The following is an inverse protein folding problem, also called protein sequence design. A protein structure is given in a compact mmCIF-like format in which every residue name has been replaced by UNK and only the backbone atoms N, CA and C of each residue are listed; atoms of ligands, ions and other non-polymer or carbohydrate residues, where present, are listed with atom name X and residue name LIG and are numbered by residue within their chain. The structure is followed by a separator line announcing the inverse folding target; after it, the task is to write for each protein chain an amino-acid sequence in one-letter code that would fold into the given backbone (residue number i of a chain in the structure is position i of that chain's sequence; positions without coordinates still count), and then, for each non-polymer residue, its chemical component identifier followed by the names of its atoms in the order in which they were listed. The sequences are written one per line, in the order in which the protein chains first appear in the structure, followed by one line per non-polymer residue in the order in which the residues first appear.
data_IF_208376703182
#
_entry.id   IF_208376703182
#
_cell.length_a   1.000
_cell.length_b   1.000
_cell.length_c   1.000
_cell.angle_alpha   90.00
_cell.angle_beta   90.00
_cell.angle_gamma   90.00
#
_symmetry.space_group_name_H-M   'P 1'
#
loop_
_entity.id
_entity.type
_entity.pdbx_description
1 polymer ?
#
# COMPACT_ATOMS: atom_id res chain seq x y z
N UNK A 1 11.93 -5.53 -15.82
CA UNK A 1 12.07 -4.20 -16.47
C UNK A 1 11.76 -3.24 -14.61
N UNK A 2 13.36 -2.90 -14.40
CA UNK A 2 13.23 -2.59 -13.10
C UNK A 2 14.57 -1.19 -13.53
N UNK A 3 14.45 -0.16 -14.14
CA UNK A 3 15.22 0.88 -14.81
C UNK A 3 15.42 2.31 -13.87
N UNK A 4 14.36 2.67 -12.79
CA UNK A 4 15.02 4.04 -12.41
C UNK A 4 14.56 3.99 -10.54
N UNK A 5 14.62 2.73 -9.84
CA UNK A 5 14.91 2.86 -8.76
C UNK A 5 15.78 4.23 -7.74
N UNK A 6 16.53 4.83 -8.66
CA UNK A 6 17.41 5.67 -7.89
C UNK A 6 16.63 7.57 -8.51
N UNK A 7 15.18 7.50 -9.38
CA UNK A 7 15.12 8.61 -9.84
C UNK A 7 14.15 9.38 -8.06
N UNK A 8 14.74 10.32 -8.06
CA UNK A 8 14.38 11.57 -7.54
C UNK A 8 13.69 12.97 -7.23
N UNK A 9 14.12 13.41 -8.59
CA UNK A 9 13.76 15.01 -9.34
C UNK A 9 13.16 14.41 -10.23
N UNK A 10 11.98 14.85 -10.63
CA UNK A 10 11.10 14.69 -12.29
C UNK A 10 9.92 16.39 -12.57
N UNK A 11 11.12 16.38 -13.63
CA UNK A 11 9.76 17.60 -13.97
C UNK A 11 9.08 17.53 -15.40
N UNK A 12 7.58 17.80 -14.96
CA UNK A 12 6.95 17.30 -16.11
C UNK A 12 6.18 18.95 -16.09
N UNK A 13 6.49 19.81 -15.54
CA UNK A 13 5.69 21.38 -15.71
C UNK A 13 5.70 21.79 -17.31
N UNK A 14 4.57 22.18 -17.41
CA UNK A 14 4.18 23.16 -18.63
C UNK A 14 3.74 21.91 -20.07
N UNK A 15 3.67 20.78 -19.29
CA UNK A 15 2.54 19.42 -20.26
C UNK A 15 1.59 20.01 -20.23
N UNK A 16 0.69 19.14 -21.94
CA UNK A 16 -0.36 19.28 -21.49
C UNK A 16 -1.46 18.06 -21.36
N UNK A 17 -0.79 17.82 -19.81
CA UNK A 17 -1.29 16.52 -18.69
C UNK A 17 -2.55 17.39 -18.49
N UNK A 18 -3.42 16.78 -18.18
CA UNK A 18 -5.01 16.72 -17.59
C UNK A 18 -5.14 16.09 -15.91
N UNK A 19 -4.52 14.97 -15.90
CA UNK A 19 -4.36 13.90 -15.16
C UNK A 19 -2.94 13.67 -14.56
N UNK A 20 -2.38 13.02 -13.71
CA UNK A 20 -1.33 12.19 -13.12
C UNK A 20 -1.92 11.09 -12.25
N UNK A 21 -1.82 9.77 -12.15
CA UNK A 21 -1.40 8.56 -11.31
C UNK A 21 -0.51 8.74 -10.27
N UNK A 22 -1.06 8.85 -8.78
CA UNK A 22 0.37 8.35 -7.72
C UNK A 22 1.17 7.36 -7.74
N UNK A 23 0.37 6.12 -8.67
CA UNK A 23 0.55 4.93 -8.89
C UNK A 23 2.30 4.82 -9.51
N UNK A 24 2.42 5.77 -10.51
CA UNK A 24 3.89 5.66 -10.99
C UNK A 24 4.58 6.42 -10.20
N UNK A 25 4.80 6.88 -9.36
CA UNK A 25 5.52 7.20 -8.15
C UNK A 25 6.25 6.39 -6.88
N UNK A 26 5.15 5.66 -6.74
CA UNK A 26 4.82 4.30 -5.30
C UNK A 26 6.14 3.70 -4.78
N UNK A 27 6.87 2.92 -6.05
CA UNK A 27 8.26 2.49 -5.60
C UNK A 27 9.48 3.72 -5.88
N UNK A 28 9.01 4.98 -6.02
CA UNK A 28 10.32 5.72 -5.77
C UNK A 28 9.82 7.02 -4.64
N UNK A 29 10.90 7.54 -4.25
CA UNK A 29 11.67 8.12 -3.55
C UNK A 29 11.86 9.71 -3.74
N UNK A 30 10.62 10.29 -4.45
CA UNK A 30 11.00 11.38 -4.97
C UNK A 30 11.35 12.99 -3.82
N UNK A 31 12.29 13.22 -4.22
CA UNK A 31 12.19 14.81 -3.35
C UNK A 31 11.51 16.03 -3.90
N UNK A 32 11.74 15.71 -5.37
CA UNK A 32 11.16 16.93 -6.01
C UNK A 32 10.38 16.39 -7.37
N UNK A 33 9.17 17.19 -7.41
CA UNK A 33 7.73 16.63 -8.67
C UNK A 33 7.86 18.10 -9.13
N UNK A 34 7.83 18.79 -10.05
CA UNK A 34 7.35 20.32 -10.63
C UNK A 34 6.36 19.87 -11.65
N UNK A 35 5.41 20.41 -11.13
CA UNK A 35 4.07 20.31 -12.21
C UNK A 35 3.81 21.97 -12.43
N UNK A 36 4.31 22.47 -12.12
CA UNK A 36 3.53 23.89 -12.79
C UNK A 36 3.26 24.36 -13.83
N UNK A 37 2.35 25.65 -14.13
CA UNK A 37 2.00 25.69 -15.44
C UNK A 37 0.73 24.56 -15.81
N UNK A 38 0.79 23.15 -15.15
CA UNK A 38 -0.07 22.30 -15.59
C UNK A 38 -1.65 22.55 -14.81
N UNK A 39 -2.32 22.61 -16.10
CA UNK A 39 -3.81 23.19 -15.33
C UNK A 39 -5.03 21.58 -14.96
N UNK A 40 -4.81 20.84 -14.16
CA UNK A 40 -5.57 19.39 -14.47
C UNK A 40 -7.15 19.71 -14.54
N UNK A 41 -7.52 18.41 -14.33
CA UNK A 41 -9.32 18.42 -14.14
C UNK A 41 -9.49 18.40 -13.01
N UNK A 42 -9.95 19.46 -12.21
CA UNK A 42 -10.47 18.83 -10.39
C UNK A 42 -11.46 18.22 -10.90
N UNK A 43 -11.18 16.63 -9.99
CA UNK A 43 -11.59 15.70 -9.54
C UNK A 43 -10.81 14.60 -8.47
N UNK A 44 -11.27 13.43 -8.40
CA UNK A 44 -10.81 12.39 -6.99
C UNK A 44 -9.13 12.18 -7.63
N UNK A 45 -9.22 11.61 -8.96
CA UNK A 45 -7.80 11.21 -9.58
C UNK A 45 -6.53 12.57 -9.13
N UNK A 46 -6.88 13.49 -9.07
CA UNK A 46 -5.63 14.69 -8.80
C UNK A 46 -5.66 15.14 -6.86
N UNK A 47 -6.25 14.43 -6.04
CA UNK A 47 -6.63 14.81 -4.64
C UNK A 47 -5.16 14.37 -4.17
N UNK A 48 -4.57 13.28 -4.45
CA UNK A 48 -3.06 13.25 -4.37
C UNK A 48 -2.40 14.31 -4.06
N UNK A 49 -1.83 14.93 -5.42
CA UNK A 49 -1.63 16.48 -5.64
C UNK A 49 -1.86 17.07 -4.25
N UNK A 50 -3.15 17.42 -4.32
CA UNK A 50 -3.74 18.25 -3.49
C UNK A 50 -2.78 17.83 -2.00
N UNK A 51 -3.13 16.95 -1.43
CA UNK A 51 -2.68 16.16 -0.41
C UNK A 51 -1.10 16.39 -0.50
N UNK A 52 -0.22 15.85 -0.79
CA UNK A 52 1.02 15.86 -0.93
C UNK A 52 1.54 17.73 -0.75
N UNK A 53 1.19 18.41 -1.74
CA UNK A 53 0.63 19.74 -1.76
C UNK A 53 0.67 20.24 0.13
N UNK A 54 0.00 19.88 0.46
CA UNK A 54 -0.82 20.37 2.32
C UNK A 54 0.56 19.57 3.11
N UNK A 55 1.11 18.47 2.75
CA UNK A 55 1.92 18.06 3.21
C UNK A 55 3.49 18.30 3.54
N UNK A 56 3.99 18.73 1.97
CA UNK A 56 5.00 19.09 2.23
C UNK A 56 5.98 17.86 1.41
N UNK A 57 4.77 17.14 0.50
CA UNK A 57 5.91 16.36 0.18
C UNK A 57 6.27 16.55 -1.35
N UNK A 58 7.48 15.78 -1.92
CA UNK A 58 8.18 16.30 -3.12
C UNK A 58 8.18 17.69 -3.42
N UNK A 59 8.45 18.53 -2.62
CA UNK A 59 8.50 20.03 -3.12
C UNK A 59 7.01 20.53 -3.53
N UNK A 60 6.21 19.99 -3.42
CA UNK A 60 4.69 20.27 -3.97
C UNK A 60 4.52 21.92 -3.36
N UNK A 61 4.48 21.58 -2.14
CA UNK A 61 4.27 22.99 -1.20
C UNK A 61 4.81 24.23 -1.55
N UNK A 62 5.56 24.18 -2.80
CA UNK A 62 6.27 25.66 -2.68
C UNK A 62 5.90 26.08 -4.04
N UNK A 63 4.75 25.40 -5.06
CA UNK A 63 4.51 25.34 -6.29
C UNK A 63 2.85 25.99 -6.25
N UNK A 64 2.67 26.69 -7.05
CA UNK A 64 1.47 27.22 -7.58
C UNK A 64 0.49 26.35 -8.67
N UNK A 65 0.12 25.59 -7.97
CA UNK A 65 -1.05 24.41 -8.89
C UNK A 65 -2.67 25.06 -8.44
N UNK A 66 -3.02 24.39 -9.99
CA UNK A 66 -4.71 24.45 -10.28
C UNK A 66 -5.02 23.48 -11.03
N UNK A 67 -6.37 23.46 -10.84
CA UNK A 67 -7.22 22.81 -11.38
C UNK A 67 -8.18 22.99 -12.07
N UNK A 68 -9.38 23.02 -13.00
CA UNK A 68 -10.26 23.96 -13.72
C UNK A 68 -11.88 22.53 -13.70
N UNK A 69 -12.79 23.06 -13.38
CA UNK A 69 -13.85 22.55 -13.59
C UNK A 69 -14.90 23.23 -14.82
N UNK A 70 -14.82 23.16 -15.87
CA UNK A 70 -15.15 23.75 -17.18
C UNK A 70 -14.45 24.77 -17.55
N UNK A 71 -15.31 25.83 -17.42
CA UNK A 71 -14.56 27.36 -17.61
C UNK A 71 -13.64 27.61 -16.16
N UNK A 72 -14.35 27.19 -14.88
CA UNK A 72 -13.57 27.39 -13.88
C UNK A 72 -12.11 27.20 -13.19
N UNK A 73 -11.41 27.94 -12.58
CA UNK A 73 -9.95 27.69 -12.80
C UNK A 73 -9.77 27.98 -11.23
N UNK A 74 -9.35 27.55 -10.59
CA UNK A 74 -9.01 27.27 -8.67
C UNK A 74 -7.95 26.77 -8.80
N UNK A 75 -7.52 26.95 -7.32
CA UNK A 75 -6.00 26.75 -6.97
C UNK A 75 -6.51 25.66 -6.65
N UNK A 76 -5.22 24.55 -6.72
CA UNK A 76 -5.86 23.24 -6.02
C UNK A 76 -6.01 23.09 -4.60
N UNK A 77 -5.29 23.49 -4.14
CA UNK A 77 -5.55 23.37 -2.23
C UNK A 77 -6.59 24.13 -2.04
N UNK A 78 -7.46 24.67 -3.07
CA UNK A 78 -8.93 24.92 -2.45
C UNK A 78 -9.95 24.15 -3.64
N UNK A 79 -9.73 22.73 -3.80
CA UNK A 79 -10.35 21.84 -4.31
C UNK A 79 -11.19 21.00 -3.14
N UNK A 80 -12.47 20.91 -3.40
CA UNK A 80 -12.94 19.92 -2.65
C UNK A 80 -14.14 19.09 -2.81
N UNK A 81 -13.73 17.47 -2.92
CA UNK A 81 -14.39 16.24 -4.07
C UNK A 81 -15.19 16.07 -2.61
N UNK A 82 -16.57 15.55 -2.69
CA UNK A 82 -17.18 14.86 -1.22
C UNK A 82 -16.97 13.53 -2.15
N UNK A 83 -16.58 12.63 -1.01
CA UNK A 83 -16.49 11.08 -0.73
C UNK A 83 -14.77 10.90 -1.68
N UNK A 84 -14.16 11.15 -1.48
CA UNK A 84 -12.78 11.50 -2.28
C UNK A 84 -11.83 11.33 -0.85
N UNK A 85 -11.59 10.32 -0.90
CA UNK A 85 -10.40 10.26 0.79
C UNK A 85 -9.63 9.16 0.73
N UNK A 86 -8.36 9.28 1.37
CA UNK A 86 -7.87 8.21 1.53
C UNK A 86 -8.45 6.54 1.80
N UNK A 87 -7.87 5.58 1.63
CA UNK A 87 -9.06 4.20 2.15
C UNK A 87 -8.28 4.13 3.64
N UNK A 88 -9.42 3.69 4.64
CA UNK A 88 -8.92 3.13 5.65
C UNK A 88 -8.78 1.48 5.61
N UNK A 89 -8.16 1.27 6.63
CA UNK A 89 -7.46 -0.26 6.64
C UNK A 89 -7.55 -0.89 8.11
N UNK A 90 -8.26 -1.78 8.08
CA UNK A 90 -8.31 -3.12 8.90
C UNK A 90 -8.12 -4.35 9.01
N UNK A 91 -7.66 -4.95 9.97
CA UNK A 91 -7.40 -6.92 9.93
C UNK A 91 -7.92 -7.15 11.30
N UNK A 92 -8.21 -8.44 11.12
CA UNK A 92 -8.46 -9.25 11.83
C UNK A 92 -8.12 -9.85 13.20
N UNK A 93 -6.73 -9.66 13.18
CA UNK A 93 -5.91 -9.80 14.57
C UNK A 93 -4.48 -8.89 14.29
N UNK A 94 -4.47 -8.23 15.88
CA UNK A 94 -3.47 -7.30 16.23
C UNK A 94 -1.86 -8.33 16.22
N UNK A 95 -2.21 -9.47 16.72
CA UNK A 95 -1.13 -10.42 16.71
C UNK A 95 -1.39 -11.84 16.12
N UNK A 96 -0.52 -12.63 15.37
CA UNK A 96 -1.05 -13.48 14.67
C UNK A 96 0.55 -14.47 15.33
N UNK A 97 -0.57 -15.61 16.40
CA UNK A 97 0.75 -16.89 16.53
C UNK A 97 -0.35 -17.96 16.36
N UNK A 98 0.60 -19.13 15.85
CA UNK A 98 -0.04 -20.25 14.90
C UNK A 98 1.02 -21.22 15.45
N UNK A 99 0.92 -23.06 15.76
CA UNK A 99 1.42 -24.17 15.75
C UNK A 99 2.17 -24.54 14.55
N UNK A 100 3.65 -24.71 14.52
CA UNK A 100 3.98 -25.08 12.95
C UNK A 100 3.48 -26.87 12.35
N UNK A 101 2.50 -26.30 11.23
CA UNK A 101 1.99 -27.75 10.59
C UNK A 101 0.06 -27.19 10.72
N UNK A 102 -0.29 -26.39 11.46
CA UNK A 102 -1.75 -25.80 11.42
C UNK A 102 -1.65 -24.82 9.81
N UNK A 103 -3.37 -25.07 9.76
CA UNK A 103 -3.59 -23.43 9.34
C UNK A 103 -4.37 -22.39 9.47
N UNK A 104 -4.24 -21.51 9.28
CA UNK A 104 -4.79 -20.42 9.89
C UNK A 104 -5.40 -18.91 8.72
N UNK A 105 -6.14 -18.40 9.01
CA UNK A 105 -7.22 -17.30 8.27
C UNK A 105 -6.73 -15.87 8.93
N UNK A 106 -6.49 -14.74 8.04
CA UNK A 106 -6.53 -13.35 8.37
C UNK A 106 -7.24 -12.30 7.37
N UNK A 107 -8.08 -11.80 7.56
CA UNK A 107 -8.90 -10.55 6.85
C UNK A 107 -8.38 -9.67 7.61
N UNK A 108 -7.80 -8.86 5.70
CA UNK A 108 -8.07 -7.72 5.85
C UNK A 108 -8.89 -6.76 5.11
N UNK A 109 -9.74 -5.48 5.72
CA UNK A 109 -11.08 -4.71 5.27
C UNK A 109 -10.30 -3.36 5.32
N UNK A 110 -10.09 -3.44 3.49
CA UNK A 110 -10.40 -1.90 2.82
C UNK A 110 -11.72 -1.15 3.49
N UNK A 111 -11.79 -0.09 3.11
CA UNK A 111 -12.83 0.85 3.56
C UNK A 111 -12.73 2.23 3.19
N UNK A 112 -13.48 2.67 2.21
CA UNK A 112 -13.28 3.95 1.49
C UNK A 112 -14.25 4.17 0.11
N UNK A 113 -13.91 5.60 0.24
CA UNK A 113 -14.45 6.71 -1.20
C UNK A 113 -13.60 7.04 -2.05
N UNK A 114 -13.11 6.86 -3.06
CA UNK A 114 -13.71 5.24 -3.96
C UNK A 114 -13.32 4.04 -2.96
N UNK A 115 -14.01 3.09 -3.80
CA UNK A 115 -13.86 1.46 -3.18
C UNK A 115 -12.42 1.58 -3.76
N UNK A 116 -11.60 0.95 -2.50
CA UNK A 116 -10.20 0.52 -2.67
C UNK A 116 -10.04 -0.70 -3.25
N UNK A 117 -9.13 -0.68 -3.96
CA UNK A 117 -8.59 -2.11 -4.06
C UNK A 117 -7.56 -2.77 -2.66
N UNK A 118 -7.62 -3.96 -2.35
CA UNK A 118 -6.73 -4.63 -1.23
C UNK A 118 -6.13 -5.70 -1.64
N UNK A 119 -5.30 -5.89 -0.89
CA UNK A 119 -3.73 -7.22 -1.43
C UNK A 119 -2.93 -7.76 0.04
N UNK A 120 -2.61 -8.59 -0.10
CA UNK A 120 -1.49 -8.81 0.77
C UNK A 120 -0.63 -9.10 0.54
N UNK A 121 0.81 -8.38 1.03
CA UNK A 121 2.40 -8.54 0.39
C UNK A 121 2.84 -9.58 1.34
N UNK A 122 2.70 -11.22 0.49
CA UNK A 122 3.12 -12.15 0.66
C UNK A 122 4.32 -12.76 0.09
N UNK A 123 4.99 -11.86 -0.66
CA UNK A 123 6.32 -12.05 -1.38
C UNK A 123 8.21 -12.10 -0.11
N UNK A 124 8.15 -13.87 -0.82
CA UNK A 124 9.10 -14.48 0.76
C UNK A 124 8.85 -15.23 1.23
N UNK A 125 7.23 -15.78 1.45
CA UNK A 125 6.55 -16.19 2.59
C UNK A 125 6.73 -17.87 1.92
N UNK A 126 7.16 -19.01 2.73
CA UNK A 126 7.64 -20.19 2.83
C UNK A 126 6.50 -21.09 3.00
N UNK A 127 5.14 -20.85 3.63
CA UNK A 127 3.89 -21.18 3.16
C UNK A 127 2.80 -21.30 2.21
N UNK A 128 2.84 -22.31 1.68
CA UNK A 128 1.22 -21.98 0.97
C UNK A 128 0.28 -21.01 1.11
N UNK A 129 -0.14 -20.34 0.58
CA UNK A 129 -1.17 -19.23 1.10
C UNK A 129 -2.10 -19.10 -0.46
N UNK A 130 -3.50 -18.68 0.60
CA UNK A 130 -4.29 -18.43 -0.64
C UNK A 130 -5.05 -17.54 -0.39
N UNK A 131 -5.48 -16.43 -1.32
CA UNK A 131 -6.50 -15.45 -1.18
C UNK A 131 -7.47 -15.56 -1.93
N UNK A 132 -8.48 -14.90 -0.87
CA UNK A 132 -10.41 -15.00 -1.23
C UNK A 132 -10.20 -13.66 -0.83
N UNK A 133 -10.88 -13.10 -2.35
CA UNK A 133 -11.06 -11.40 -2.24
C UNK A 133 -12.97 -11.91 -2.40
N UNK A 134 -13.67 -10.64 -1.09
CA UNK A 134 -15.15 -10.50 -0.85
C UNK A 134 -15.23 -8.69 -0.92
N UNK A 135 -15.77 -8.32 -1.95
CA UNK A 135 -16.18 -7.05 -2.05
C UNK A 135 -17.79 -7.17 -1.67
N UNK A 136 -18.00 -5.80 -0.99
CA UNK A 136 -18.82 -5.61 -0.60
C UNK A 136 -19.05 -3.77 -0.97
N UNK A 137 -20.02 -3.82 -1.83
CA UNK A 137 -20.54 -2.68 -2.34
C UNK A 137 -21.47 -1.54 -1.27
N UNK A 138 -21.17 -0.12 -1.51
CA UNK A 138 -20.06 0.30 -2.52
C UNK A 138 -18.84 0.49 -1.55
N UNK A 139 -18.40 0.01 -0.46
CA UNK A 139 -17.22 0.94 0.06
C UNK A 139 -15.97 0.07 0.75
N UNK A 140 -16.79 -1.43 1.07
CA UNK A 140 -15.78 -2.35 1.38
C UNK A 140 -14.96 -3.33 0.35
N UNK A 141 -13.83 -3.86 1.04
CA UNK A 141 -13.15 -4.52 -0.32
C UNK A 141 -12.56 -5.38 0.89
N UNK A 142 -12.58 -6.68 1.13
CA UNK A 142 -11.93 -7.34 2.39
C UNK A 142 -10.87 -8.61 1.20
N UNK A 143 -9.84 -8.91 1.88
CA UNK A 143 -9.28 -10.25 1.11
C UNK A 143 -8.78 -11.01 2.74
N UNK A 144 -9.08 -12.51 2.45
CA UNK A 144 -9.07 -13.32 3.74
C UNK A 144 -7.97 -14.11 2.88
N UNK A 145 -6.30 -13.80 3.91
CA UNK A 145 -5.47 -14.92 3.66
C UNK A 145 -5.59 -15.95 4.30
N UNK A 146 -4.98 -17.31 3.44
CA UNK A 146 -5.20 -18.07 4.52
C UNK A 146 -3.56 -18.94 4.29
N UNK A 147 -3.24 -19.03 5.54
CA UNK A 147 -1.80 -19.99 5.30
C UNK A 147 -2.18 -21.48 5.95
N UNK A 148 -1.67 -22.30 4.88
CA UNK A 148 -1.44 -24.04 4.92
C UNK A 148 -0.70 -24.64 5.20
N UNK A 149 -0.31 -25.63 5.99
CA UNK A 149 0.78 -25.97 6.76
C UNK A 149 1.54 -25.20 7.23
N UNK A 150 1.50 -24.18 8.30
CA UNK A 150 2.65 -22.91 8.22
C UNK A 150 3.85 -23.76 8.45
N UNK A 151 5.17 -23.00 7.78
CA UNK A 151 6.04 -23.50 8.00
C UNK A 151 7.00 -22.24 9.45
N UNK A 152 7.83 -23.07 10.38
CA UNK A 152 8.35 -22.40 11.11
C UNK A 152 9.71 -21.41 10.68
N UNK A 153 10.06 -21.85 8.84
CA UNK A 153 10.83 -20.52 8.57
C UNK A 153 9.90 -19.31 8.40
N UNK A 154 8.45 -19.17 8.41
CA UNK A 154 8.13 -18.33 8.41
C UNK A 154 7.75 -17.49 9.77
N UNK A 155 8.47 -17.80 10.93
CA UNK A 155 8.62 -17.27 11.99
C UNK A 155 9.23 -15.60 11.94
N UNK A 156 8.67 -14.79 12.49
CA UNK A 156 8.38 -13.47 12.48
C UNK A 156 8.63 -12.89 10.94
N UNK A 157 8.04 -13.60 10.21
CA UNK A 157 7.37 -12.99 8.95
C UNK A 157 6.43 -12.20 9.18
N UNK A 158 6.65 -10.71 8.31
CA UNK A 158 5.44 -9.55 8.75
C UNK A 158 4.81 -9.57 7.71
N UNK A 159 3.72 -9.85 7.43
CA UNK A 159 2.79 -9.86 6.48
C UNK A 159 1.90 -8.52 6.66
N UNK A 160 2.17 -8.05 5.50
CA UNK A 160 1.57 -6.38 5.29
C UNK A 160 -0.06 -6.15 4.25
N UNK A 161 -0.56 -6.10 4.74
CA UNK A 161 -1.93 -5.68 3.76
C UNK A 161 -1.67 -4.23 3.43
N UNK A 162 -2.28 -4.22 2.55
CA UNK A 162 -2.40 -2.78 1.60
C UNK A 162 -3.70 -2.59 0.88
N UNK A 163 -4.07 -1.46 1.36
CA UNK A 163 -5.63 -1.14 0.36
C UNK A 163 -5.50 0.41 -0.16
N UNK A 164 -5.75 0.64 -1.49
CA UNK A 164 -5.29 1.70 -2.20
C UNK A 164 -6.39 1.82 -3.14
N UNK A 165 -6.39 3.11 -3.16
CA UNK A 165 -7.52 3.86 -4.27
C UNK A 165 -6.50 5.29 -4.63
N UNK A 166 -7.61 6.34 -5.99
CA UNK A 166 -7.20 6.85 -6.59
C UNK A 166 -6.34 7.96 -5.80
N UNK A 167 -6.73 8.20 -4.81
CA UNK A 167 -5.93 9.25 -3.70
C UNK A 167 -4.85 8.94 -2.81
N UNK A 168 -4.47 7.59 -3.26
CA UNK A 168 -3.31 7.13 -2.18
C UNK A 168 -3.45 5.55 -2.12
N UNK A 169 -2.63 5.14 -0.84
CA UNK A 169 -2.51 4.16 -0.07
C UNK A 169 -2.33 4.17 0.94
N UNK A 170 -3.06 3.24 2.08
CA UNK A 170 -2.48 2.28 3.22
C UNK A 170 -2.50 1.08 3.48
N UNK A 171 -1.62 0.73 4.52
CA UNK A 171 -1.29 -0.34 4.99
C UNK A 171 -0.93 -0.54 6.38
N UNK A 172 -1.48 -1.92 6.54
CA UNK A 172 -1.32 -2.51 7.89
C UNK A 172 -0.59 -3.88 7.80
N UNK A 173 0.29 -3.73 8.95
CA UNK A 173 1.35 -5.02 9.48
C UNK A 173 1.10 -5.79 10.33
N UNK A 174 1.43 -6.93 10.20
CA UNK A 174 1.30 -8.27 11.30
C UNK A 174 2.18 -9.28 11.05
N UNK A 175 3.12 -8.91 12.70
CA UNK A 175 4.07 -10.09 13.00
C UNK A 175 3.49 -11.73 12.50
N UNK A 176 4.20 -12.90 12.04
CA UNK A 176 3.43 -14.18 12.06
C UNK A 176 4.84 -15.03 13.10
N UNK A 177 4.23 -15.04 14.77
CA UNK A 177 4.70 -16.12 15.61
C UNK A 177 4.33 -17.32 15.04
N UNK A 178 5.71 -18.16 14.92
CA UNK A 178 5.02 -19.89 14.51
C UNK A 178 5.68 -20.66 15.94
N UNK A 179 4.97 -21.18 16.19
CA UNK A 179 5.32 -22.10 17.57
C UNK A 179 5.32 -23.17 17.15
N UNK A 180 6.68 -24.05 17.27
CA UNK A 180 7.61 -25.12 17.03
C UNK A 180 8.58 -26.07 18.48
N UNK A 181 8.37 -27.23 18.19
CA UNK A 181 8.98 -27.60 19.17
C UNK A 181 10.63 -28.11 18.96
N UNK A 182 11.43 -27.19 19.60
CA UNK A 182 12.85 -27.79 20.00
C UNK A 182 13.30 -29.03 19.59
N UNK A 183 13.76 -29.62 18.21
CA UNK A 183 14.37 -30.92 18.54
C UNK A 183 16.05 -30.51 18.78
N UNK A 184 16.59 -31.19 19.38
CA UNK A 184 17.79 -30.48 19.60
C UNK A 184 18.60 -32.07 19.07
N UNK A 185 19.59 -32.00 18.07
CA UNK A 185 20.27 -32.55 17.36
C UNK A 185 21.53 -32.78 17.82
N UNK A 186 21.64 -33.82 18.95
CA UNK A 186 22.29 -34.07 19.67
C UNK A 186 23.10 -35.35 19.11
N UNK A 187 24.74 -34.57 18.37
CA UNK A 187 25.50 -35.47 17.29
C UNK A 187 25.91 -35.85 18.66
N UNK A 188 25.97 -37.70 18.83
CA UNK A 188 27.20 -38.19 19.54
C UNK A 188 28.24 -38.03 18.69
N UNK A 189 29.49 -37.37 19.44
CA UNK A 189 31.04 -37.68 19.02
C UNK A 189 31.43 -38.73 19.42
N UNK A 190 31.44 -39.83 18.47
CA UNK A 190 32.41 -40.29 19.52
C UNK A 190 33.64 -40.52 19.42
N UNK A 191 34.62 -40.76 20.77
CA UNK A 191 35.43 -40.22 21.07
C UNK A 191 36.13 -41.37 20.07
N UNK A 192 37.46 -41.38 19.73
CA UNK A 192 38.72 -42.20 19.16
C UNK A 192 39.34 -43.10 20.47
N UNK A 193 39.05 -44.04 19.97
CA UNK A 193 39.95 -45.09 20.98
C UNK A 193 42.02 -44.89 21.01
#
# INVERSE_FOLDING_TARGET
MELYTGLQRLNLSKNPLTTLSWQLFKNLQLVELRLEGIVFICGCEIRWIQLWQQRGEAGLQTQQLYCKTGANKIRLRSMNIAHCDLPDISVTHSNLTVMEGDNITVSCNGSGSPLPDVDWTVKGLHSINTHQSNVYWPNIHSINLTLVNVSRDDNDFVLTCISANVVGMTNMSLQLAVQYKYVANMKYKTLPW
#
